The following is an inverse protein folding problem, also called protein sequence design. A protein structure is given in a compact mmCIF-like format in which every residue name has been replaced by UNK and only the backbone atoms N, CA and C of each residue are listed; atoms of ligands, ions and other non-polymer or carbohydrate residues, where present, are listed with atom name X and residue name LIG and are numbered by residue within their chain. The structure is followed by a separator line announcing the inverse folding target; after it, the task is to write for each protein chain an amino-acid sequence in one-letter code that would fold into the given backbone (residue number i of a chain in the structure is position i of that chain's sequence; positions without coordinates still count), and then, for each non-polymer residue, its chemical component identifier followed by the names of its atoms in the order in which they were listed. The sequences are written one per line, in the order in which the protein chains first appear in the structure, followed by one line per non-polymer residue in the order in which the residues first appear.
data_IF_288272360942
#
_entry.id   IF_288272360942
#
_cell.length_a   1.000
_cell.length_b   1.000
_cell.length_c   1.000
_cell.angle_alpha   90.00
_cell.angle_beta   90.00
_cell.angle_gamma   90.00
#
_symmetry.space_group_name_H-M   'P 1'
#
loop_
_entity.id
_entity.type
_entity.pdbx_description
1 polymer ?
#
# COMPACT_ATOMS: atom_id res chain seq x y z
N UNK A 1 10.65 1.20 -3.90
CA UNK A 1 10.52 0.21 -3.18
C UNK A 1 11.17 -0.91 -3.12
N UNK A 2 11.75 -1.64 -2.21
CA UNK A 2 13.07 -2.48 -2.40
C UNK A 2 12.49 -3.91 -1.61
N UNK A 3 12.31 -4.69 -1.89
CA UNK A 3 11.35 -6.06 -1.27
C UNK A 3 12.59 -7.04 -1.57
N UNK A 4 13.23 -7.75 -0.24
CA UNK A 4 14.37 -8.53 -0.37
C UNK A 4 13.14 -10.22 0.76
N UNK A 5 12.62 -10.87 0.30
CA UNK A 5 12.25 -12.10 1.03
C UNK A 5 12.96 -13.24 1.55
N UNK A 6 14.56 -12.65 1.66
CA UNK A 6 15.36 -13.83 1.91
C UNK A 6 15.41 -15.14 1.29
N UNK A 7 14.63 -15.53 0.07
CA UNK A 7 14.17 -16.28 -0.50
C UNK A 7 13.18 -17.46 -0.24
N UNK A 8 12.03 -16.41 0.68
CA UNK A 8 10.95 -16.75 1.04
C UNK A 8 9.60 -16.66 0.10
N UNK A 9 8.78 -17.76 -0.38
CA UNK A 9 7.67 -17.44 -1.61
C UNK A 9 6.43 -16.22 -0.87
N UNK A 10 6.42 -15.47 -1.00
CA UNK A 10 5.58 -14.48 -0.74
C UNK A 10 3.69 -15.18 -1.05
N UNK A 11 3.17 -15.00 0.22
CA UNK A 11 1.68 -16.04 0.08
C UNK A 11 0.87 -14.78 0.58
N UNK A 12 -0.70 -14.99 0.25
CA UNK A 12 -1.70 -14.65 0.81
C UNK A 12 -1.41 -14.88 2.24
N UNK A 13 -1.59 -15.70 3.53
CA UNK A 13 -1.60 -15.80 4.47
C UNK A 13 -0.41 -16.96 4.71
N UNK A 14 0.36 -16.90 6.16
CA UNK A 14 0.46 -15.54 6.99
C UNK A 14 1.50 -14.68 6.35
N UNK A 15 1.67 -13.49 6.83
CA UNK A 15 2.29 -12.59 6.35
C UNK A 15 3.95 -13.01 6.37
N UNK A 16 4.98 -13.36 5.79
CA UNK A 16 6.78 -13.08 6.21
C UNK A 16 6.99 -12.03 5.93
N UNK A 17 8.30 -12.26 7.24
CA UNK A 17 9.29 -11.16 7.17
C UNK A 17 9.88 -10.74 6.06
N UNK A 18 10.21 -10.01 6.25
CA UNK A 18 11.20 -9.23 4.61
C UNK A 18 12.38 -8.31 5.36
N UNK A 19 13.22 -7.91 4.31
CA UNK A 19 14.02 -6.87 4.02
C UNK A 19 13.13 -5.53 3.15
N UNK A 20 12.94 -4.70 3.82
CA UNK A 20 11.90 -3.32 3.34
C UNK A 20 12.65 -2.21 3.40
N UNK A 21 12.89 -1.50 2.36
CA UNK A 21 13.40 -0.73 1.99
C UNK A 21 12.75 0.15 1.10
N UNK A 22 12.76 1.73 1.19
CA UNK A 22 12.25 2.55 0.67
C UNK A 22 13.04 4.11 0.21
N UNK A 23 13.56 4.67 -1.17
CA UNK A 23 14.62 5.18 -1.35
C UNK A 23 13.74 6.56 -2.47
N UNK A 24 14.15 7.44 -1.86
CA UNK A 24 13.44 8.75 -2.78
C UNK A 24 14.35 9.58 -2.73
N UNK A 25 15.13 9.74 -3.95
CA UNK A 25 16.83 11.11 -3.83
C UNK A 25 15.47 12.25 -4.17
N UNK A 26 14.66 12.15 -5.11
CA UNK A 26 14.14 13.37 -5.58
C UNK A 26 13.86 14.84 -4.60
N UNK A 27 14.05 15.62 -5.22
CA UNK A 27 14.75 16.16 -6.33
C UNK A 27 15.70 16.12 -6.47
N UNK A 28 17.13 15.47 -5.97
CA UNK A 28 18.51 15.92 -5.48
C UNK A 28 19.24 14.71 -6.69
N UNK A 29 18.13 13.40 -6.86
CA UNK A 29 19.03 12.47 -7.68
C UNK A 29 18.16 11.51 -8.24
N UNK A 30 19.27 10.47 -9.10
CA UNK A 30 18.01 9.61 -9.53
C UNK A 30 18.24 8.17 -8.33
N UNK A 31 16.83 7.20 -8.04
CA UNK A 31 17.25 6.12 -7.55
C UNK A 31 18.09 5.24 -7.69
N UNK A 32 18.69 4.70 -6.66
CA UNK A 32 19.64 3.21 -7.27
C UNK A 32 19.77 2.44 -6.39
N UNK A 33 19.43 0.82 -6.70
CA UNK A 33 18.82 -0.01 -5.76
C UNK A 33 19.90 -0.65 -4.33
N UNK A 34 21.19 0.42 -4.98
CA UNK A 34 22.24 -0.07 -4.09
C UNK A 34 22.11 0.94 -2.73
N UNK A 35 21.26 2.10 -2.89
CA UNK A 35 21.31 3.69 -1.85
C UNK A 35 20.71 3.07 -0.65
N UNK A 36 20.70 3.71 0.40
CA UNK A 36 20.43 3.28 1.51
C UNK A 36 19.00 3.73 1.28
N UNK A 37 18.13 3.49 2.30
CA UNK A 37 16.35 3.71 2.11
C UNK A 37 16.22 5.02 3.52
N UNK A 38 16.30 6.25 2.52
CA UNK A 38 16.30 7.62 3.00
C UNK A 38 14.78 7.98 3.53
N UNK A 39 14.11 6.82 2.77
CA UNK A 39 12.34 7.26 3.57
C UNK A 39 12.00 6.13 4.94
N UNK A 40 12.43 5.19 4.41
CA UNK A 40 12.56 3.66 5.11
C UNK A 40 13.12 2.91 4.82
N UNK A 41 14.29 2.04 5.96
CA UNK A 41 15.06 0.94 5.99
C UNK A 41 15.02 -0.11 7.16
N UNK A 42 14.10 -1.45 7.08
CA UNK A 42 13.99 -1.84 8.33
C UNK A 42 13.27 -3.59 8.02
N UNK A 43 12.67 -3.79 8.74
CA UNK A 43 11.99 -5.12 8.86
C UNK A 43 10.42 -4.94 8.54
N UNK A 44 9.86 -5.77 7.44
CA UNK A 44 8.21 -5.67 7.52
C UNK A 44 8.27 -7.40 6.98
N UNK A 45 6.32 -7.11 7.24
CA UNK A 45 5.68 -8.54 7.31
C UNK A 45 5.26 -8.11 5.76
N UNK A 46 5.32 -8.76 4.67
CA UNK A 46 4.78 -8.93 3.68
C UNK A 46 3.66 -9.73 3.23
N UNK A 47 2.49 -10.09 2.33
CA UNK A 47 1.50 -10.74 2.04
C UNK A 47 1.39 -10.46 0.52
N UNK A 48 0.81 -11.18 -0.38
CA UNK A 48 -0.16 -10.78 -1.79
C UNK A 48 -1.58 -10.89 -0.61
N UNK A 49 -1.81 -9.59 -1.87
CA UNK A 49 -3.47 -9.33 -1.12
C UNK A 49 -4.62 -9.31 -2.46
N UNK A 50 -5.98 -9.30 -1.91
CA UNK A 50 -6.93 -9.22 -3.15
C UNK A 50 -7.08 -11.06 -3.63
N UNK A 51 -8.32 -10.74 -4.13
CA UNK A 51 -9.07 -11.90 -4.69
C UNK A 51 -8.52 -12.04 -6.10
N UNK A 52 -9.28 -11.17 -7.25
CA UNK A 52 -8.90 -11.35 -8.20
C UNK A 52 -7.67 -10.51 -8.60
N UNK A 53 -7.24 -9.82 -8.33
CA UNK A 53 -6.17 -9.01 -8.45
C UNK A 53 -4.69 -9.65 -8.21
N UNK A 54 -4.62 -10.51 -6.70
CA UNK A 54 -4.14 -11.82 -7.13
C UNK A 54 -3.86 -12.63 -7.88
N UNK A 55 -4.72 -12.95 -8.54
CA UNK A 55 -4.35 -14.11 -9.94
C UNK A 55 -3.65 -13.16 -11.40
N UNK A 56 -3.56 -12.20 -11.01
CA UNK A 56 -2.75 -11.11 -12.17
C UNK A 56 -1.28 -10.83 -11.98
N UNK A 57 -0.60 -10.62 -13.20
CA UNK A 57 1.05 -10.92 -13.15
C UNK A 57 1.57 -10.09 -12.18
N UNK A 58 0.95 -8.82 -12.07
CA UNK A 58 1.69 -7.82 -11.09
C UNK A 58 0.90 -7.83 -10.43
N UNK A 59 1.16 -8.54 -8.98
CA UNK A 59 0.32 -8.94 -7.45
C UNK A 59 0.14 -7.06 -6.75
N UNK A 60 -0.54 -7.23 -5.67
CA UNK A 60 -1.11 -5.94 -4.77
C UNK A 60 -0.47 -7.11 -3.66
N UNK A 61 0.57 -6.34 -2.63
CA UNK A 61 0.74 -6.58 -1.21
C UNK A 61 0.54 -5.84 -0.13
N UNK A 62 -0.15 -6.47 0.61
CA UNK A 62 -0.17 -6.16 2.26
C UNK A 62 1.30 -6.00 2.78
N UNK A 63 1.61 -4.93 3.26
CA UNK A 63 2.92 -4.27 4.23
C UNK A 63 2.68 -4.25 5.47
N UNK A 64 3.75 -4.64 6.17
CA UNK A 64 3.32 -4.19 7.79
C UNK A 64 4.79 -3.97 8.81
N UNK A 65 4.76 -2.85 8.75
CA UNK A 65 6.11 -2.20 9.24
C UNK A 65 6.17 -3.05 10.66
N UNK A 66 7.31 -3.78 10.87
CA UNK A 66 8.30 -4.17 12.06
C UNK A 66 9.48 -3.75 13.09
N UNK A 67 9.20 -3.84 14.33
CA UNK A 67 10.82 -3.74 14.87
C UNK A 67 11.47 -5.18 14.60
N UNK A 68 12.86 -4.78 15.38
CA UNK A 68 13.60 -6.04 14.95
C UNK A 68 13.17 -7.20 16.22
N UNK A 69 12.21 -7.38 17.00
CA UNK A 69 11.10 -8.14 17.98
C UNK A 69 9.97 -8.69 17.03
N UNK A 70 9.58 -8.21 15.79
CA UNK A 70 8.72 -8.53 15.38
C UNK A 70 7.09 -7.71 15.23
N UNK A 71 7.15 -7.04 16.62
CA UNK A 71 5.91 -6.00 16.75
C UNK A 71 5.79 -5.10 15.71
N UNK A 72 4.68 -4.48 15.80
CA UNK A 72 4.31 -3.92 14.63
C UNK A 72 4.83 -2.18 14.75
N UNK A 73 5.56 -1.12 14.50
CA UNK A 73 6.19 -0.57 14.20
C UNK A 73 5.42 0.80 13.40
N UNK A 74 4.82 1.46 14.17
CA UNK A 74 4.23 2.73 13.35
C UNK A 74 5.15 3.72 12.89
N UNK A 75 5.04 4.08 11.30
CA UNK A 75 6.06 5.19 10.96
C UNK A 75 5.20 5.97 10.08
N UNK A 76 5.83 7.01 10.09
CA UNK A 76 5.66 8.29 8.51
C UNK A 76 6.34 8.10 7.65
N UNK A 77 5.55 7.41 6.47
CA UNK A 77 6.11 7.39 5.01
C UNK A 77 5.91 8.66 4.28
N UNK A 78 6.73 9.54 3.73
CA UNK A 78 6.34 10.57 2.75
C UNK A 78 5.39 11.79 3.21
N UNK A 79 5.33 11.53 4.64
CA UNK A 79 4.52 12.65 5.18
C UNK A 79 3.07 11.97 4.99
N UNK A 80 2.79 11.15 5.37
CA UNK A 80 1.44 10.54 5.47
C UNK A 80 1.33 10.43 7.13
N UNK A 81 0.05 9.95 7.92
CA UNK A 81 0.12 9.64 9.00
C UNK A 81 0.93 8.42 9.24
N UNK A 82 1.62 8.19 10.78
CA UNK A 82 2.04 7.29 11.05
C UNK A 82 1.15 6.11 11.51
N UNK A 83 1.29 4.70 10.45
CA UNK A 83 1.02 3.79 10.61
C UNK A 83 1.77 2.73 10.42
N UNK A 84 1.23 1.16 10.76
CA UNK A 84 2.12 0.24 10.18
C UNK A 84 1.41 -0.92 8.92
N UNK A 85 0.47 -0.28 8.96
CA UNK A 85 -0.61 -1.18 7.53
C UNK A 85 -0.29 0.11 6.36
N UNK A 86 0.34 -0.96 5.20
CA UNK A 86 0.25 -0.27 4.05
C UNK A 86 0.03 -0.68 3.14
N UNK A 87 -0.29 -0.48 2.32
CA UNK A 87 -0.34 -1.27 0.83
C UNK A 87 0.03 -0.90 -0.64
N UNK A 88 0.30 -2.02 -1.35
CA UNK A 88 1.18 -1.66 -2.88
C UNK A 88 -0.40 -2.02 -3.77
N UNK A 89 -0.56 -1.16 -4.43
CA UNK A 89 -1.74 -1.13 -5.10
C UNK A 89 -0.73 -1.71 -6.59
N UNK A 90 -1.31 -2.68 -6.74
CA UNK A 90 -0.56 -3.08 -8.53
C UNK A 90 -1.91 -2.56 -9.32
N UNK A 91 -1.31 -1.90 -10.64
CA UNK A 91 -2.16 -1.44 -11.64
C UNK A 91 -2.55 -1.81 -12.99
N UNK A 92 -2.31 -3.02 -12.50
CA UNK A 92 -1.83 -4.28 -13.79
C UNK A 92 -3.10 -3.74 -14.93
N UNK A 93 -4.29 -3.96 -14.56
CA UNK A 93 -5.33 -3.17 -15.62
C UNK A 93 -5.60 -2.24 -15.93
N UNK A 94 -4.78 -0.93 -15.22
CA UNK A 94 -5.05 -0.09 -15.56
C UNK A 94 -3.05 0.38 -16.32
N UNK A 95 -3.26 0.89 -17.74
CA UNK A 95 -2.46 1.20 -18.53
C UNK A 95 -2.19 2.72 -18.22
N UNK A 96 -2.45 3.55 -17.96
CA UNK A 96 -2.44 4.84 -16.88
C UNK A 96 -1.51 5.29 -15.77
N UNK A 97 -1.80 3.79 -15.02
CA UNK A 97 -1.41 3.47 -13.52
C UNK A 97 -1.95 5.14 -12.57
N UNK A 98 -3.04 5.90 -13.40
CA UNK A 98 -3.46 7.00 -12.08
C UNK A 98 -4.43 6.92 -12.11
N UNK A 99 -5.73 5.82 -12.44
CA UNK A 99 -7.23 5.55 -12.13
C UNK A 99 -7.10 5.36 -10.58
N UNK A 100 -6.90 5.33 -9.73
CA UNK A 100 -6.98 4.93 -8.19
C UNK A 100 -6.50 6.51 -7.65
N UNK A 101 -4.97 6.49 -8.18
CA UNK A 101 -4.36 8.00 -7.52
C UNK A 101 -5.27 9.05 -7.71
N UNK A 102 -6.07 9.09 -9.19
CA UNK A 102 -6.72 10.32 -9.37
C UNK A 102 -7.59 9.96 -8.78
N UNK A 103 -8.61 9.31 -8.50
CA UNK A 103 -9.47 8.79 -7.77
C UNK A 103 -9.94 9.27 -6.24
N UNK A 104 -8.77 8.59 -5.66
CA UNK A 104 -8.32 9.01 -4.05
C UNK A 104 -8.30 10.74 -4.29
N UNK A 105 -7.27 11.50 -4.96
CA UNK A 105 -6.91 13.17 -4.63
C UNK A 105 -8.25 13.81 -5.32
N UNK A 106 -9.48 13.15 -6.09
CA UNK A 106 -10.24 13.75 -6.32
C UNK A 106 -11.35 13.85 -5.07
N UNK A 107 -11.69 12.15 -4.44
CA UNK A 107 -12.36 12.47 -3.69
C UNK A 107 -11.87 13.38 -2.56
N UNK A 108 -10.69 13.50 -1.88
CA UNK A 108 -9.93 14.05 -0.95
C UNK A 108 -10.28 15.50 -1.29
N UNK A 109 -10.54 16.27 -2.44
CA UNK A 109 -10.89 17.60 -2.55
C UNK A 109 -11.68 18.02 -2.60
N UNK A 110 -12.77 16.50 -2.80
CA UNK A 110 -14.14 16.93 -2.25
C UNK A 110 -14.81 16.75 -0.72
N UNK A 111 -13.88 17.09 0.14
CA UNK A 111 -14.00 17.37 1.28
C UNK A 111 -14.29 15.85 2.43
N UNK A 112 -13.98 14.59 1.62
CA UNK A 112 -14.28 13.60 1.83
C UNK A 112 -12.74 12.76 2.28
N UNK A 113 -12.53 11.74 2.86
CA UNK A 113 -11.29 11.24 3.70
C UNK A 113 -11.21 10.35 2.31
N UNK A 114 -10.38 10.23 2.13
CA UNK A 114 -9.43 9.28 0.91
C UNK A 114 -7.78 8.32 1.50
N UNK A 115 -7.21 7.45 0.82
CA UNK A 115 -5.95 7.07 1.44
C UNK A 115 -5.32 8.35 0.45
N UNK A 116 -4.23 8.20 0.96
CA UNK A 116 -2.88 9.48 0.63
C UNK A 116 -2.27 8.01 -0.26
N UNK A 117 -1.45 8.37 -1.08
CA UNK A 117 -1.03 7.37 -1.72
C UNK A 117 0.42 8.19 -2.82
N UNK A 118 1.44 7.37 -2.68
CA UNK A 118 2.66 8.09 -3.18
C UNK A 118 2.81 6.54 -4.89
N UNK A 119 3.30 7.18 -5.78
CA UNK A 119 3.69 6.38 -7.26
C UNK A 119 4.96 5.82 -6.31
N UNK A 120 5.18 4.59 -7.07
CA UNK A 120 6.51 4.07 -7.11
C UNK A 120 6.93 2.72 -7.82
N UNK A 121 8.07 2.76 -8.11
CA UNK A 121 8.37 1.45 -8.30
C UNK A 121 8.94 0.48 -7.43
N UNK A 122 8.46 -0.74 -7.77
CA UNK A 122 8.82 -2.07 -6.74
C UNK A 122 9.75 -2.94 -7.25
N UNK A 123 10.44 -3.07 -6.71
CA UNK A 123 12.15 -4.22 -6.91
C UNK A 123 11.31 -5.21 -5.85
N UNK A 124 11.04 -6.73 -6.28
CA UNK A 124 11.76 -8.36 -5.34
C UNK A 124 12.45 -8.87 -6.19
N UNK A 125 13.19 -9.00 -4.88
CA UNK A 125 14.60 -9.99 -4.77
C UNK A 125 15.68 -9.50 -6.50
N UNK A 126 15.71 -8.22 -6.44
CA UNK A 126 16.46 -7.70 -7.45
C UNK A 126 15.52 -7.78 -8.60
N UNK A 127 14.45 -8.05 -9.16
CA UNK A 127 13.58 -8.19 -9.90
C UNK A 127 12.71 -6.68 -10.28
N UNK A 128 12.16 -6.76 -11.30
CA UNK A 128 11.57 -5.43 -11.35
C UNK A 128 10.11 -5.64 -11.50
N UNK A 129 9.61 -5.15 -10.27
CA UNK A 129 8.29 -5.96 -10.63
C UNK A 129 6.45 -4.75 -11.01
N UNK A 130 7.38 -3.66 -11.36
CA UNK A 130 6.32 -2.66 -12.10
C UNK A 130 6.10 -1.60 -11.43
N UNK A 131 4.93 -0.61 -11.66
CA UNK A 131 5.06 0.66 -10.82
C UNK A 131 3.63 -0.15 -9.90
N UNK A 132 3.46 0.82 -8.58
CA UNK A 132 2.50 0.28 -7.64
C UNK A 132 2.24 2.08 -7.19
N UNK A 133 1.25 2.00 -6.10
CA UNK A 133 1.06 2.98 -5.77
C UNK A 133 1.13 2.29 -4.21
N UNK A 134 1.86 2.98 -3.42
CA UNK A 134 1.63 2.97 -2.12
C UNK A 134 1.04 4.21 -1.27
N UNK A 135 0.24 3.22 -0.25
CA UNK A 135 -0.68 4.15 0.65
C UNK A 135 -1.05 3.30 2.00
N UNK A 136 -1.27 4.28 2.78
CA UNK A 136 -1.85 3.67 3.70
C UNK A 136 -3.40 2.33 3.76
N UNK A 137 -3.25 1.14 4.33
CA UNK A 137 -4.43 0.26 4.47
C UNK A 137 -5.35 0.87 5.14
N UNK A 138 -6.29 0.99 4.60
CA UNK A 138 -7.59 1.69 5.04
C UNK A 138 -8.25 0.78 6.39
N UNK A 139 -7.86 0.94 7.52
CA UNK A 139 -9.07 -0.13 8.46
C UNK A 139 -10.43 0.11 9.04
N UNK A 140 -11.05 -0.55 7.66
CA UNK A 140 -12.67 -0.43 8.27
C UNK A 140 -13.70 -0.73 9.35
N UNK A 141 -12.53 -0.79 10.71
CA UNK A 141 -13.38 -0.88 12.04
C UNK A 141 -13.40 0.05 12.91
N UNK A 142 -13.15 1.94 12.05
CA UNK A 142 -13.14 2.71 12.83
C UNK A 142 -14.56 3.75 12.37
N UNK A 143 -15.16 3.28 11.11
CA UNK A 143 -16.14 4.36 10.44
C UNK A 143 -17.39 3.81 10.34
N UNK A 144 -17.46 2.28 10.75
CA UNK A 144 -18.61 1.18 11.34
C UNK A 144 -19.01 1.24 12.79
N UNK A 145 -18.00 1.67 13.66
CA UNK A 145 -18.46 1.08 15.40
C UNK A 145 -19.22 2.69 15.76
N UNK A 146 -18.71 4.26 15.27
CA UNK A 146 -19.20 5.20 15.60
C UNK A 146 -20.13 6.35 15.22
N UNK A 147 -20.58 5.92 13.71
CA UNK A 147 -21.83 6.17 13.66
C UNK A 147 -23.17 5.64 13.38
N UNK A 148 -24.15 6.10 14.22
CA UNK A 148 -25.31 5.75 14.00
C UNK A 148 -25.55 6.21 12.85
N UNK A 149 -25.62 5.69 11.21
CA UNK A 149 -25.74 6.12 10.51
C UNK A 149 -27.01 5.51 9.57
N UNK A 150 -28.19 6.55 9.59
CA UNK A 150 -28.89 6.93 8.86
C UNK A 150 -28.65 6.02 7.05
N UNK A 151 -29.45 5.60 6.71
CA UNK A 151 -29.54 4.75 5.60
C UNK A 151 -29.76 5.72 4.26
N UNK A 152 -28.86 6.53 4.17
CA UNK A 152 -28.53 8.36 3.60
C UNK A 152 -27.05 7.89 3.33
N UNK A 153 -26.67 7.60 4.26
CA UNK A 153 -25.27 7.77 4.18
C UNK A 153 -24.23 6.77 4.38
N UNK A 154 -25.39 5.41 4.23
CA UNK A 154 -24.57 4.32 3.77
C UNK A 154 -24.50 4.13 2.65
N UNK A 155 -24.91 4.98 1.53
CA UNK A 155 -24.03 5.01 -0.14
C UNK A 155 -22.75 5.88 -0.15
N UNK A 156 -22.37 6.91 0.64
CA UNK A 156 -21.19 7.47 0.47
C UNK A 156 -20.02 6.28 0.86
N UNK A 157 -20.46 5.30 2.30
CA UNK A 157 -19.37 5.08 2.91
C UNK A 157 -19.02 3.73 2.02
N UNK A 158 -20.43 3.23 1.62
CA UNK A 158 -20.02 1.73 0.35
C UNK A 158 -19.22 2.18 -1.08
N UNK A 159 -19.15 3.44 -1.36
CA UNK A 159 -18.57 3.79 -1.90
C UNK A 159 -16.82 3.81 -1.81
N UNK A 160 -17.12 4.15 -0.81
CA UNK A 160 -15.04 3.98 -0.31
C UNK A 160 -14.80 2.98 -0.12
N UNK A 161 -15.74 1.89 0.64
CA UNK A 161 -15.72 0.41 0.77
C UNK A 161 -15.35 -0.76 -0.95
N UNK A 162 -16.32 0.22 -1.95
CA UNK A 162 -16.21 -0.08 -2.86
C UNK A 162 -14.75 0.37 -3.95
N UNK A 163 -14.33 1.39 -3.50
CA UNK A 163 -13.51 1.25 -4.42
C UNK A 163 -12.24 0.47 -3.67
N UNK A 164 -11.87 -0.07 -2.75
CA UNK A 164 -11.31 -0.76 -2.19
C UNK A 164 -11.49 -2.69 -2.96
N UNK A 165 -12.82 -2.84 -2.98
CA UNK A 165 -13.39 -3.91 -2.98
C UNK A 165 -13.69 -4.23 -4.56
N UNK A 166 -13.32 -3.14 -5.48
CA UNK A 166 -13.39 -3.27 -6.81
C UNK A 166 -11.60 -3.94 -7.72
N UNK A 167 -10.81 -3.95 -6.34
CA UNK A 167 -9.54 -4.67 -6.18
C UNK A 167 -9.41 -5.63 -5.71
N UNK A 168 -10.39 -6.08 -4.80
CA UNK A 168 -10.26 -7.70 -4.26
C UNK A 168 -11.44 -8.12 -4.91
N UNK A 169 -12.69 -7.83 -5.91
CA UNK A 169 -13.35 -8.76 -6.77
C UNK A 169 -12.86 -9.04 -8.24
#
# INVERSE_FOLDING_TARGET
VMVNTNNQIIVDEPKINVDFKIIDNYPLGLNYPTDSGNVYQGIAGIEIRGSYSATLPQKPYGIETRDYQGNNNNVSLFGMPQENDWILIANYNDKTFLRNVLSFDLFEKMGHYAPRTKLCEVVINDIYNGYSALGVKQKQIGLVKGMNIQNSMLSSSSVIVHTFDVFDN
#
